data_IF_266899613837
#
_entry.id   IF_266899613837
#
_cell.length_a   1.000
_cell.length_b   1.000
_cell.length_c   1.000
_cell.angle_alpha   90.00
_cell.angle_beta   90.00
_cell.angle_gamma   90.00
#
_symmetry.space_group_name_H-M   'P 1'
#
loop_
_entity.id
_entity.type
_entity.pdbx_description
1 polymer ?
#
# COMPACT_ATOMS: atom_id res chain seq x y z
N UNK A 1 -50.36 -14.98 15.51
CA UNK A 1 -49.35 -15.34 15.26
C UNK A 1 -48.68 -15.18 13.66
N UNK A 2 -48.04 -13.93 13.57
CA UNK A 2 -47.71 -12.89 12.47
C UNK A 2 -46.09 -13.15 12.06
N UNK A 3 -45.78 -13.69 11.18
CA UNK A 3 -43.92 -13.07 11.42
C UNK A 3 -43.91 -12.49 10.33
N UNK A 4 -42.35 -11.45 11.53
CA UNK A 4 -42.24 -10.41 10.16
C UNK A 4 -40.50 -10.80 10.30
N UNK A 5 -40.37 -11.62 9.20
CA UNK A 5 -38.69 -11.43 8.88
C UNK A 5 -38.48 -9.91 8.24
N UNK A 6 -37.56 -9.69 9.24
CA UNK A 6 -36.83 -8.52 8.61
C UNK A 6 -35.70 -8.65 7.69
N UNK A 7 -35.81 -8.26 6.69
CA UNK A 7 -34.38 -8.25 5.70
C UNK A 7 -33.75 -7.01 5.94
N UNK A 8 -32.46 -7.95 6.29
CA UNK A 8 -30.81 -6.33 6.34
C UNK A 8 -31.29 -6.05 4.89
N UNK A 9 -30.68 -5.36 5.17
CA UNK A 9 -30.19 -4.24 3.67
C UNK A 9 -29.12 -4.73 3.44
N UNK A 10 -29.18 -5.12 2.04
CA UNK A 10 -27.75 -5.46 1.46
C UNK A 10 -26.96 -3.90 1.22
N UNK A 11 -25.67 -4.00 1.73
CA UNK A 11 -24.47 -3.16 1.88
C UNK A 11 -24.30 -2.95 0.39
N UNK A 12 -24.50 -1.92 -0.70
CA UNK A 12 -24.74 -1.55 -1.54
C UNK A 12 -22.68 -1.34 -1.91
N UNK A 13 -22.00 -2.52 -2.48
CA UNK A 13 -20.60 -2.42 -2.74
C UNK A 13 -20.54 -1.51 -3.36
N UNK A 14 -19.92 -0.49 -2.91
CA UNK A 14 -19.32 0.45 -3.96
C UNK A 14 -18.31 0.38 -4.66
N UNK A 15 -18.59 0.22 -6.00
CA UNK A 15 -17.54 -0.09 -6.74
C UNK A 15 -16.51 1.23 -7.12
N UNK A 16 -15.34 0.44 -7.15
CA UNK A 16 -14.07 1.90 -7.04
C UNK A 16 -14.12 2.39 -8.67
N UNK A 17 -13.83 4.01 -8.09
CA UNK A 17 -13.83 4.49 -9.89
C UNK A 17 -12.03 4.91 -10.08
N UNK A 18 -11.94 4.30 -11.35
CA UNK A 18 -10.40 4.42 -11.73
C UNK A 18 -10.09 5.84 -12.79
N UNK A 19 -9.47 6.35 -12.53
CA UNK A 19 -8.93 7.48 -13.41
C UNK A 19 -7.52 8.12 -13.59
N UNK A 20 -6.76 8.14 -14.82
CA UNK A 20 -5.87 8.73 -15.01
C UNK A 20 -5.85 10.23 -14.83
N UNK A 21 -4.87 11.25 -13.64
CA UNK A 21 -4.79 12.39 -13.53
C UNK A 21 -3.84 12.49 -15.27
N UNK A 22 -5.09 14.27 -14.93
CA UNK A 22 -4.29 14.75 -16.20
C UNK A 22 -2.80 15.78 -15.39
N UNK A 23 -1.62 15.80 -16.51
CA UNK A 23 -0.56 15.89 -15.85
C UNK A 23 -0.74 17.82 -15.95
N UNK A 24 -1.94 18.54 -16.03
CA UNK A 24 -2.12 19.97 -15.47
C UNK A 24 -2.32 19.77 -13.93
N UNK A 25 -1.42 20.67 -13.33
CA UNK A 25 -1.34 20.97 -11.47
C UNK A 25 -1.98 22.09 -11.84
N UNK A 26 -2.73 21.80 -10.85
CA UNK A 26 -3.72 23.32 -9.97
C UNK A 26 -3.72 22.98 -9.23
N UNK A 27 -2.95 23.58 -8.12
CA UNK A 27 -2.80 23.81 -6.67
C UNK A 27 -4.24 24.49 -6.70
N UNK A 28 -5.51 23.79 -6.23
CA UNK A 28 -6.79 24.16 -5.56
C UNK A 28 -6.96 23.29 -4.41
N UNK A 29 -6.79 23.99 -2.87
CA UNK A 29 -7.19 23.60 -1.71
C UNK A 29 -8.60 23.92 -1.65
N UNK A 30 -9.78 22.56 -1.48
CA UNK A 30 -10.58 23.04 -1.05
C UNK A 30 -10.40 23.24 0.21
N UNK A 31 -11.23 23.84 0.73
CA UNK A 31 -11.30 24.65 2.70
C UNK A 31 -12.98 23.43 3.00
N UNK A 32 -12.60 22.98 4.07
CA UNK A 32 -13.75 22.28 4.74
C UNK A 32 -14.89 23.04 5.13
N UNK A 33 -15.79 22.59 4.50
CA UNK A 33 -17.21 22.84 4.79
C UNK A 33 -17.68 21.41 6.13
N UNK A 34 -18.05 22.72 7.14
CA UNK A 34 -18.74 21.92 8.12
C UNK A 34 -19.72 20.91 7.78
N UNK A 35 -20.16 19.80 8.69
CA UNK A 35 -21.62 19.40 8.87
C UNK A 35 -21.24 18.67 9.86
N UNK A 36 -22.67 19.34 10.81
CA UNK A 36 -23.47 19.14 11.97
C UNK A 36 -24.24 18.05 12.01
N UNK A 37 -23.86 17.25 12.78
CA UNK A 37 -24.64 16.16 13.47
C UNK A 37 -24.69 15.73 14.39
N UNK A 38 -25.22 15.29 15.46
CA UNK A 38 -25.30 14.92 16.75
C UNK A 38 -26.01 13.41 16.55
N UNK A 39 -24.85 12.11 17.18
CA UNK A 39 -26.06 11.70 18.53
C UNK A 39 -25.24 10.16 19.22
N UNK A 40 -24.78 10.16 20.55
CA UNK A 40 -25.07 8.99 21.44
C UNK A 40 -24.49 7.80 20.92
N UNK A 41 -23.51 7.41 21.74
CA UNK A 41 -24.16 5.86 22.57
C UNK A 41 -23.05 4.71 22.17
N UNK A 42 -22.34 4.88 23.46
CA UNK A 42 -21.53 3.31 23.55
C UNK A 42 -21.78 1.68 23.20
N UNK A 43 -20.66 1.69 23.26
CA UNK A 43 -20.33 0.24 24.12
C UNK A 43 -19.01 -0.45 23.00
N UNK A 44 -17.83 -0.38 23.88
CA UNK A 44 -16.65 -0.79 23.66
C UNK A 44 -16.07 -2.36 23.89
N UNK A 45 -16.12 -3.30 22.82
CA UNK A 45 -15.88 -4.92 23.29
C UNK A 45 -17.00 -5.76 22.88
N UNK A 46 -16.24 -6.42 21.98
CA UNK A 46 -17.15 -7.48 20.35
C UNK A 46 -17.14 -7.13 19.29
N UNK A 47 -17.44 -7.94 18.12
CA UNK A 47 -17.37 -7.93 16.93
C UNK A 47 -16.39 -6.99 16.06
N UNK A 48 -14.80 -8.27 16.33
CA UNK A 48 -14.70 -8.18 14.65
C UNK A 48 -15.70 -8.96 14.00
N UNK A 49 -15.51 -8.33 12.80
CA UNK A 49 -16.42 -8.67 11.66
C UNK A 49 -15.69 -10.43 11.38
N UNK A 50 -16.62 -11.13 11.20
CA UNK A 50 -16.77 -12.44 11.23
C UNK A 50 -16.10 -13.14 9.45
N UNK A 51 -16.41 -12.45 8.53
CA UNK A 51 -15.93 -11.69 7.55
C UNK A 51 -14.01 -12.03 7.06
N UNK A 52 -14.01 -10.98 7.56
CA UNK A 52 -12.17 -11.40 8.10
C UNK A 52 -11.60 -13.11 8.68
N UNK A 53 -12.28 -13.88 9.13
CA UNK A 53 -11.71 -15.22 9.51
C UNK A 53 -11.10 -15.88 8.42
N UNK A 54 -11.25 -15.82 7.05
CA UNK A 54 -10.56 -16.96 5.79
C UNK A 54 -9.61 -15.91 4.73
N UNK A 55 -8.72 -14.97 4.76
CA UNK A 55 -8.27 -15.55 3.67
C UNK A 55 -6.61 -15.52 4.04
N UNK A 56 -6.23 -16.67 4.49
CA UNK A 56 -4.68 -16.95 4.34
C UNK A 56 -4.13 -16.58 3.05
N UNK A 57 -3.24 -16.09 2.90
CA UNK A 57 -2.28 -16.06 2.01
C UNK A 57 -1.75 -17.64 1.84
N UNK A 58 -2.58 -18.63 1.56
CA UNK A 58 -1.65 -20.21 1.59
C UNK A 58 -1.15 -19.70 0.05
N UNK A 59 0.46 -20.28 -0.12
CA UNK A 59 0.92 -21.16 -0.16
C UNK A 59 0.50 -20.68 -1.68
N UNK A 60 1.72 -19.85 -2.53
CA UNK A 60 2.47 -20.02 -3.48
C UNK A 60 3.98 -20.25 -3.25
N UNK A 61 4.89 -21.00 -3.47
CA UNK A 61 5.98 -21.54 -3.01
C UNK A 61 7.40 -19.96 -3.71
N UNK A 62 7.68 -19.82 -2.50
CA UNK A 62 8.59 -19.00 -2.31
C UNK A 62 9.56 -19.24 -3.66
N UNK A 63 9.43 -18.38 -4.72
CA UNK A 63 10.29 -18.43 -5.62
C UNK A 63 10.25 -17.17 -6.44
N UNK A 64 11.76 -16.02 -6.53
CA UNK A 64 11.69 -15.34 -7.07
C UNK A 64 12.01 -14.16 -6.35
N UNK A 65 13.26 -14.33 -5.78
CA UNK A 65 13.70 -13.22 -5.53
C UNK A 65 15.22 -13.42 -4.82
N UNK A 66 15.77 -14.46 -4.92
CA UNK A 66 17.45 -14.84 -5.19
C UNK A 66 17.67 -15.10 -6.35
N UNK A 67 19.18 -14.41 -6.90
CA UNK A 67 19.66 -14.85 -7.86
C UNK A 67 19.83 -13.69 -8.98
N UNK A 68 20.73 -12.56 -8.90
CA UNK A 68 21.64 -11.88 -9.68
C UNK A 68 22.33 -10.78 -8.18
N UNK A 69 23.05 -11.31 -7.86
CA UNK A 69 24.05 -10.69 -6.73
C UNK A 69 25.04 -11.57 -7.47
N UNK A 70 25.95 -11.59 -8.69
CA UNK A 70 27.20 -12.11 -8.95
C UNK A 70 27.90 -12.00 -10.49
N UNK A 71 27.60 -10.71 -11.40
CA UNK A 71 27.92 -10.12 -12.60
C UNK A 71 29.06 -9.63 -12.11
N UNK A 72 30.49 -9.78 -12.99
CA UNK A 72 31.47 -8.63 -13.02
C UNK A 72 30.70 -7.44 -13.75
N UNK A 73 31.66 -6.40 -13.14
CA UNK A 73 31.93 -5.35 -13.98
C UNK A 73 31.78 -5.11 -15.64
N UNK A 74 31.03 -5.14 -16.73
CA UNK A 74 31.19 -5.26 -17.80
C UNK A 74 31.96 -3.90 -18.16
N UNK A 75 32.70 -3.49 -18.09
CA UNK A 75 32.89 -2.17 -19.05
C UNK A 75 32.51 -2.15 -20.94
N UNK A 76 32.11 -1.58 -21.13
CA UNK A 76 30.71 -0.97 -22.57
C UNK A 76 31.82 -0.26 -22.91
N UNK A 77 32.14 -0.54 -24.23
CA UNK A 77 33.38 0.49 -25.10
C UNK A 77 32.24 1.87 -25.57
N UNK A 78 33.27 2.99 -25.66
CA UNK A 78 33.22 4.30 -26.13
C UNK A 78 32.25 3.96 -26.94
N UNK A 79 31.12 4.41 -27.52
CA UNK A 79 30.33 4.57 -28.46
C UNK A 79 30.35 6.37 -28.94
N UNK A 80 31.60 7.03 -29.66
CA UNK A 80 31.65 7.81 -30.50
C UNK A 80 30.00 8.30 -31.42
N UNK A 81 29.38 9.40 -30.61
CA UNK A 81 28.40 10.29 -31.63
C UNK A 81 27.47 9.91 -32.66
N UNK A 82 26.12 9.91 -31.82
CA UNK A 82 25.03 9.88 -32.81
C UNK A 82 24.14 11.10 -31.69
N UNK A 83 23.86 11.89 -31.62
CA UNK A 83 23.40 13.39 -31.74
C UNK A 83 21.82 12.84 -31.78
N UNK A 84 20.76 12.41 -30.88
CA UNK A 84 19.53 12.63 -30.91
C UNK A 84 19.00 13.28 -29.92
N UNK A 85 18.22 14.30 -30.15
CA UNK A 85 18.12 15.36 -29.21
C UNK A 85 16.69 14.72 -28.82
N UNK A 86 15.98 14.86 -27.28
CA UNK A 86 15.17 14.19 -26.26
C UNK A 86 14.12 13.53 -26.59
N UNK A 87 14.44 12.53 -25.85
CA UNK A 87 13.11 11.43 -25.28
C UNK A 87 13.17 10.56 -24.14
N UNK A 88 14.11 10.84 -23.41
CA UNK A 88 14.62 9.72 -21.95
C UNK A 88 13.59 10.05 -21.21
N UNK A 89 12.21 10.25 -20.36
CA UNK A 89 11.61 9.54 -19.81
C UNK A 89 10.77 8.18 -20.07
N UNK A 90 10.63 7.50 -19.82
CA UNK A 90 9.38 5.95 -19.48
C UNK A 90 8.19 6.53 -19.06
N UNK A 91 7.50 6.86 -19.73
CA UNK A 91 6.25 7.78 -19.29
C UNK A 91 5.29 6.91 -18.08
N UNK A 92 5.61 7.72 -17.04
CA UNK A 92 5.00 7.20 -15.59
C UNK A 92 3.36 7.17 -15.76
N UNK A 93 2.73 6.58 -15.33
CA UNK A 93 1.24 6.85 -15.54
C UNK A 93 0.96 7.44 -13.69
N UNK A 94 0.32 7.87 -13.69
CA UNK A 94 -0.47 8.51 -12.24
C UNK A 94 -2.07 8.34 -12.27
N UNK A 95 -2.04 7.31 -11.76
CA UNK A 95 -3.69 6.70 -11.50
C UNK A 95 -4.50 7.58 -10.70
N UNK A 96 -5.59 8.04 -10.29
CA UNK A 96 -6.40 8.65 -9.18
C UNK A 96 -7.40 7.33 -9.10
N UNK A 97 -7.58 7.12 -7.78
CA UNK A 97 -8.57 5.71 -7.18
C UNK A 97 -9.37 6.72 -5.93
N UNK A 98 -10.63 6.08 -6.36
CA UNK A 98 -12.00 6.37 -5.30
C UNK A 98 -12.27 5.39 -5.27
N UNK A 99 -12.54 4.75 -3.69
CA UNK A 99 -12.88 3.65 -3.21
C UNK A 99 -14.39 4.18 -2.03
N UNK A 100 -15.53 4.53 -1.81
CA UNK A 100 -16.49 5.28 -1.37
C UNK A 100 -15.78 6.37 -0.62
N UNK A 101 -15.75 7.05 0.72
CA UNK A 101 -14.59 8.22 0.91
C UNK A 101 -13.88 8.02 0.34
N UNK A 102 -12.58 6.94 0.40
CA UNK A 102 -11.36 7.12 0.41
C UNK A 102 -10.89 6.71 -1.00
N UNK A 103 -9.39 8.34 -1.15
CA UNK A 103 -9.36 8.61 -2.55
C UNK A 103 -7.94 8.47 -2.25
N UNK A 104 -6.84 7.86 -3.09
CA UNK A 104 -5.63 8.34 -3.51
C UNK A 104 -4.84 8.17 -4.94
N UNK A 105 -3.21 8.40 -5.03
CA UNK A 105 -3.14 8.44 -6.06
C UNK A 105 -2.06 7.62 -5.78
N UNK A 106 -1.55 6.47 -7.01
CA UNK A 106 -0.81 5.78 -7.40
C UNK A 106 0.36 6.30 -8.61
N UNK A 107 0.99 6.13 -8.86
CA UNK A 107 2.42 6.10 -9.80
C UNK A 107 2.57 4.69 -10.11
N UNK A 108 2.91 4.79 -11.76
CA UNK A 108 2.87 2.84 -12.41
C UNK A 108 3.54 3.38 -13.66
N UNK A 109 4.50 2.18 -14.12
CA UNK A 109 5.15 2.27 -15.49
C UNK A 109 4.48 1.41 -15.88
N UNK A 110 4.33 1.51 -17.77
CA UNK A 110 3.82 0.17 -18.26
C UNK A 110 4.30 -1.11 -17.73
N UNK A 111 5.57 -1.23 -17.19
CA UNK A 111 5.81 -2.72 -16.72
C UNK A 111 4.84 -3.58 -15.53
N UNK A 112 4.31 -2.43 -14.90
CA UNK A 112 3.87 -2.67 -13.67
C UNK A 112 1.98 -3.19 -14.52
N UNK A 113 1.74 -2.76 -15.10
CA UNK A 113 0.45 -3.18 -15.68
C UNK A 113 0.72 -5.02 -16.53
N UNK A 114 1.86 -4.60 -17.59
CA UNK A 114 2.09 -5.81 -18.04
C UNK A 114 2.14 -7.12 -16.95
N UNK A 115 3.24 -6.92 -15.80
CA UNK A 115 3.07 -7.56 -14.65
C UNK A 115 2.15 -8.32 -14.13
N UNK A 116 1.04 -7.02 -14.03
CA UNK A 116 -0.26 -7.75 -13.35
C UNK A 116 -1.10 -8.33 -14.38
N UNK A 117 -0.67 -8.12 -15.49
CA UNK A 117 -1.84 -9.36 -16.64
C UNK A 117 -0.96 -10.38 -16.40
N UNK A 118 0.54 -10.44 -16.85
CA UNK A 118 0.54 -12.16 -16.47
C UNK A 118 0.47 -12.89 -15.54
N UNK A 119 0.37 -12.26 -14.32
CA UNK A 119 0.54 -12.72 -13.10
C UNK A 119 -1.31 -13.41 -12.96
N UNK A 120 -2.28 -12.72 -13.57
CA UNK A 120 -3.46 -12.90 -13.73
C UNK A 120 -3.85 -14.00 -14.70
N UNK A 121 -3.01 -13.55 -15.53
CA UNK A 121 -3.30 -15.01 -16.82
C UNK A 121 -2.42 -16.41 -16.20
N UNK A 122 -1.63 -16.30 -15.92
CA UNK A 122 -0.84 -17.36 -14.55
C UNK A 122 -2.04 -18.18 -14.04
N UNK A 123 -2.71 -17.14 -13.16
CA UNK A 123 -3.75 -17.07 -12.60
C UNK A 123 -4.73 -18.32 -12.64
N UNK A 124 -5.17 -17.68 -13.66
CA UNK A 124 -6.51 -18.18 -14.69
C UNK A 124 -5.76 -19.68 -15.35
N UNK A 125 -4.87 -20.05 -15.52
CA UNK A 125 -4.39 -21.07 -16.23
C UNK A 125 -4.31 -22.17 -14.94
N UNK A 126 -3.79 -21.60 -14.21
CA UNK A 126 -3.46 -22.39 -13.05
C UNK A 126 -5.10 -22.91 -12.45
N UNK A 127 -5.80 -22.25 -12.55
CA UNK A 127 -7.53 -22.19 -12.55
C UNK A 127 -8.09 -23.05 -13.10
N UNK A 128 -7.63 -23.18 -14.41
CA UNK A 128 -8.18 -24.14 -15.64
C UNK A 128 -7.64 -25.65 -15.31
N UNK A 129 -6.39 -25.84 -15.17
CA UNK A 129 -5.58 -27.44 -15.04
C UNK A 129 -6.88 -28.67 -14.48
N UNK A 130 -6.93 -29.56 -14.48
CA UNK A 130 -7.12 -30.80 -13.59
C UNK A 130 -6.48 -30.42 -12.66
N UNK A 131 -7.12 -31.06 -11.02
CA UNK A 131 -6.43 -30.99 -9.62
C UNK A 131 -7.07 -32.28 -9.07
N UNK A 132 -6.24 -32.85 -8.06
CA UNK A 132 -6.86 -33.84 -7.08
C UNK A 132 -7.83 -33.34 -6.53
N UNK A 133 -6.83 -32.14 -5.46
CA UNK A 133 -7.84 -31.70 -4.11
C UNK A 133 -8.93 -30.92 -3.77
N UNK A 134 -9.95 -31.11 -3.00
CA UNK A 134 -11.47 -31.08 -2.73
C UNK A 134 -11.35 -29.88 -2.64
N UNK A 135 -10.50 -29.27 -1.17
CA UNK A 135 -10.26 -27.46 -1.11
C UNK A 135 -9.75 -26.39 -2.22
N UNK A 136 -9.14 -26.90 -3.37
CA UNK A 136 -8.90 -26.11 -4.43
C UNK A 136 -9.58 -26.49 -5.13
N UNK A 137 -10.54 -27.36 -5.67
CA UNK A 137 -11.90 -27.71 -6.64
C UNK A 137 -13.04 -26.48 -6.60
N UNK A 138 -13.47 -26.12 -4.78
CA UNK A 138 -14.11 -25.04 -4.44
C UNK A 138 -13.82 -23.63 -5.01
N UNK A 139 -12.46 -23.08 -4.98
CA UNK A 139 -11.56 -21.61 -5.19
C UNK A 139 -11.69 -21.81 -6.81
N UNK A 140 -12.03 -22.72 -7.68
CA UNK A 140 -12.20 -22.71 -9.08
C UNK A 140 -13.14 -22.82 -9.62
N UNK A 141 -14.03 -23.05 -8.99
CA UNK A 141 -15.24 -23.07 -9.48
C UNK A 141 -15.94 -21.63 -9.60
N UNK A 142 -15.54 -20.71 -8.51
CA UNK A 142 -15.83 -19.36 -8.47
C UNK A 142 -15.19 -18.47 -9.67
N UNK A 143 -14.15 -19.34 -10.23
CA UNK A 143 -13.60 -19.20 -11.52
C UNK A 143 -13.74 -19.01 -12.68
N UNK A 144 -14.82 -20.64 -12.57
CA UNK A 144 -15.76 -21.14 -13.99
C UNK A 144 -17.05 -20.42 -14.48
N UNK A 145 -16.60 -19.04 -15.30
CA UNK A 145 -18.01 -19.02 -16.00
C UNK A 145 -17.36 -17.98 -16.89
N UNK A 146 -18.75 -17.46 -17.60
CA UNK A 146 -18.40 -16.61 -19.00
C UNK A 146 -18.15 -14.92 -18.17
N UNK A 147 -18.80 -14.84 -17.11
CA UNK A 147 -18.48 -13.52 -16.73
C UNK A 147 -17.13 -13.21 -15.70
N UNK A 148 -16.01 -14.12 -15.76
CA UNK A 148 -14.43 -14.20 -15.30
C UNK A 148 -13.25 -14.35 -16.11
N UNK A 149 -13.93 -14.06 -17.85
CA UNK A 149 -13.12 -13.27 -18.57
C UNK A 149 -11.83 -12.67 -18.19
N UNK A 150 -10.53 -12.17 -18.23
CA UNK A 150 -9.75 -11.28 -17.86
C UNK A 150 -9.77 -10.44 -19.15
N UNK A 151 -9.68 -9.17 -18.66
CA UNK A 151 -9.99 -7.90 -20.16
C UNK A 151 -8.87 -8.28 -20.73
N UNK A 152 -9.10 -7.56 -22.20
CA UNK A 152 -7.92 -7.28 -22.78
C UNK A 152 -7.08 -6.62 -22.84
N UNK A 153 -5.87 -7.16 -23.15
CA UNK A 153 -4.30 -6.16 -22.69
C UNK A 153 -4.08 -6.08 -23.82
N UNK A 154 -3.39 -4.40 -23.26
CA UNK A 154 -2.77 -4.31 -25.00
C UNK A 154 -0.91 -4.39 -25.09
N UNK A 155 -1.24 -5.82 -25.72
CA UNK A 155 0.64 -6.34 -25.73
C UNK A 155 1.27 -5.61 -26.12
N UNK A 156 0.99 -4.40 -27.22
CA UNK A 156 2.17 -3.68 -27.86
C UNK A 156 3.39 -2.85 -27.17
N UNK A 157 4.50 -2.85 -27.12
CA UNK A 157 4.99 -2.00 -26.33
C UNK A 157 5.41 -0.73 -26.54
N UNK A 158 4.44 0.14 -25.24
CA UNK A 158 5.08 1.72 -25.32
C UNK A 158 5.26 2.64 -26.18
N UNK A 159 6.85 1.88 -26.55
CA UNK A 159 7.35 3.07 -27.60
C UNK A 159 6.72 2.85 -29.23
N UNK A 160 5.88 1.99 -29.40
CA UNK A 160 5.42 1.93 -30.81
C UNK A 160 3.84 2.48 -30.51
N UNK A 161 3.40 2.75 -29.28
CA UNK A 161 2.33 3.78 -29.37
C UNK A 161 2.18 5.18 -29.89
N UNK A 162 1.64 4.98 -31.05
CA UNK A 162 1.80 6.82 -31.41
C UNK A 162 0.98 7.80 -30.69
N UNK A 163 -0.07 6.90 -29.84
CA UNK A 163 -1.45 7.69 -29.68
C UNK A 163 -1.47 7.24 -27.92
N UNK A 164 -0.74 7.92 -26.93
CA UNK A 164 -0.70 8.23 -25.74
C UNK A 164 -1.88 7.99 -24.45
N UNK A 165 -2.67 9.48 -25.67
CA UNK A 165 -4.33 9.40 -25.08
C UNK A 165 -5.02 8.29 -25.00
N UNK A 166 -5.32 7.20 -26.81
CA UNK A 166 -6.23 6.29 -26.40
C UNK A 166 -5.48 5.55 -25.80
N UNK A 167 -3.53 5.22 -25.29
CA UNK A 167 -3.47 4.43 -25.06
C UNK A 167 -3.58 4.48 -23.16
N UNK A 168 -4.17 5.79 -22.76
CA UNK A 168 -4.36 5.85 -20.85
C UNK A 168 -5.85 5.20 -21.35
N UNK A 169 -6.98 5.69 -22.01
CA UNK A 169 -7.96 5.24 -21.67
C UNK A 169 -8.34 3.39 -22.08
N UNK A 170 -7.31 2.90 -22.64
CA UNK A 170 -7.47 1.75 -22.85
C UNK A 170 -6.81 1.27 -21.32
N UNK A 171 -5.92 1.64 -20.77
CA UNK A 171 -5.61 0.99 -19.87
C UNK A 171 -6.84 1.98 -18.60
N UNK A 172 -7.37 2.34 -18.40
CA UNK A 172 -8.28 2.72 -18.02
C UNK A 172 -9.43 1.72 -17.57
N UNK A 173 -9.99 1.63 -18.78
CA UNK A 173 -11.18 0.56 -19.24
C UNK A 173 -10.49 -0.81 -18.78
N UNK A 174 -9.25 -1.15 -19.02
CA UNK A 174 -8.60 -2.60 -18.49
C UNK A 174 -8.88 -2.69 -17.04
N UNK A 175 -8.14 -1.63 -16.68
CA UNK A 175 -7.99 -1.21 -14.93
C UNK A 175 -9.41 -1.80 -14.29
N UNK A 176 -10.42 -0.94 -14.98
CA UNK A 176 -11.57 -0.55 -14.05
C UNK A 176 -12.75 -1.75 -14.50
N UNK A 177 -12.61 -2.53 -15.41
CA UNK A 177 -13.08 -4.02 -15.68
C UNK A 177 -12.23 -5.29 -14.90
N UNK A 178 -10.81 -4.99 -14.75
CA UNK A 178 -10.61 -5.58 -14.25
C UNK A 178 -10.97 -5.91 -12.67
N UNK A 179 -11.12 -4.54 -11.96
CA UNK A 179 -11.60 -4.85 -10.49
C UNK A 179 -13.11 -4.50 -10.55
N UNK A 180 -14.24 -4.73 -11.65
CA UNK A 180 -15.22 -5.05 -11.49
C UNK A 180 -15.31 -6.43 -11.28
N UNK A 181 -14.56 -7.31 -11.96
CA UNK A 181 -14.27 -8.86 -11.67
C UNK A 181 -14.03 -9.24 -10.17
N UNK A 182 -14.76 -10.00 -8.82
CA UNK A 182 -14.32 -10.51 -8.49
C UNK A 182 -13.33 -11.16 -7.56
N UNK A 183 -12.81 -12.03 -8.57
CA UNK A 183 -11.83 -13.50 -8.92
C UNK A 183 -10.74 -12.39 -8.91
N UNK A 184 -10.95 -11.48 -9.92
CA UNK A 184 -9.73 -10.65 -9.80
C UNK A 184 -8.95 -9.59 -8.85
N UNK A 185 -10.43 -9.20 -8.21
CA UNK A 185 -10.13 -7.70 -7.71
C UNK A 185 -9.73 -8.39 -6.28
N UNK A 186 -9.41 -9.63 -6.19
CA UNK A 186 -9.55 -9.87 -4.98
C UNK A 186 -7.74 -10.62 -4.61
N UNK A 187 -7.52 -10.71 -5.91
CA UNK A 187 -5.83 -11.17 -5.99
C UNK A 187 -4.77 -10.44 -5.55
N UNK A 188 -3.92 -10.76 -5.04
CA UNK A 188 -3.12 -10.28 -4.62
C UNK A 188 -2.14 -9.03 -5.02
N UNK A 189 -1.91 -9.75 -6.61
CA UNK A 189 -0.91 -8.95 -7.02
C UNK A 189 -1.99 -7.81 -7.61
N UNK A 190 -3.41 -7.58 -7.46
CA UNK A 190 -4.29 -6.42 -8.03
C UNK A 190 -4.43 -5.74 -6.62
N UNK A 191 -4.37 -6.09 -5.10
CA UNK A 191 -4.00 -5.29 -4.13
C UNK A 191 -2.79 -4.76 -4.30
N UNK A 192 -1.69 -5.49 -4.54
CA UNK A 192 -0.56 -4.76 -4.66
C UNK A 192 0.12 -3.48 -5.47
N UNK A 193 -0.95 -3.94 -6.50
CA UNK A 193 -0.95 -2.93 -7.60
C UNK A 193 -1.59 -1.61 -7.28
N UNK A 194 -2.38 -1.92 -6.64
CA UNK A 194 -3.79 -0.47 -6.29
C UNK A 194 -2.88 -0.19 -4.91
N UNK A 195 -2.12 -0.90 -4.29
CA UNK A 195 -1.40 -0.61 -3.05
C UNK A 195 -2.57 -0.31 -1.78
N UNK A 196 -3.22 -1.62 -1.43
CA UNK A 196 -4.90 -1.67 -0.71
C UNK A 196 -4.20 -3.26 -0.05
N UNK A 197 -4.40 -2.80 1.67
CA UNK A 197 -4.44 -4.00 2.67
C UNK A 197 -5.68 -3.98 3.31
N UNK A 198 -5.66 -4.81 4.44
CA UNK A 198 -7.28 -5.03 4.75
C UNK A 198 -7.17 -3.46 5.97
N UNK A 199 -6.58 -2.94 5.79
CA UNK A 199 -6.26 -1.40 7.14
C UNK A 199 -7.16 -0.32 5.87
N UNK A 200 -7.05 -0.45 4.39
CA UNK A 200 -6.83 0.47 3.45
C UNK A 200 -8.53 1.32 3.78
N UNK A 201 -9.47 0.51 4.35
CA UNK A 201 -10.47 1.09 4.09
C UNK A 201 -11.60 0.98 5.51
N UNK A 202 -10.67 1.13 6.37
CA UNK A 202 -11.11 0.81 8.07
C UNK A 202 -11.66 2.78 8.21
N UNK A 203 -12.62 3.18 8.39
CA UNK A 203 -13.16 4.52 8.21
C UNK A 203 -12.48 5.30 10.42
N UNK A 204 -12.61 3.88 11.08
CA UNK A 204 -12.00 4.62 12.40
C UNK A 204 -10.96 4.59 12.09
N UNK A 205 -10.00 4.20 11.61
CA UNK A 205 -8.61 4.42 11.74
C UNK A 205 -7.37 5.63 10.77
N UNK A 206 -8.48 6.59 10.26
CA UNK A 206 -8.53 7.63 9.82
C UNK A 206 -7.97 7.48 8.03
N UNK A 207 -7.81 8.68 7.18
CA UNK A 207 -7.64 8.12 6.04
C UNK A 207 -6.82 7.36 5.68
N UNK A 208 -6.61 7.11 4.78
CA UNK A 208 -5.67 6.36 3.92
C UNK A 208 -4.28 6.99 3.30
N UNK A 209 -3.48 6.91 3.31
CA UNK A 209 -2.00 7.71 3.29
C UNK A 209 -1.35 6.86 2.05
N UNK A 210 0.20 6.07 2.27
CA UNK A 210 0.18 5.19 1.51
C UNK A 210 0.96 3.96 2.32
N UNK A 211 0.66 2.84 0.85
CA UNK A 211 0.72 1.33 1.23
C UNK A 211 1.88 0.95 0.32
N UNK A 212 2.31 -0.20 1.16
CA UNK A 212 3.29 -1.08 -0.13
C UNK A 212 4.03 -2.03 0.51
N UNK A 213 4.75 -2.63 -0.32
CA UNK A 213 6.01 -3.91 0.10
C UNK A 213 7.39 -2.99 0.53
N UNK A 214 7.75 -3.60 1.99
CA UNK A 214 9.17 -2.84 2.29
C UNK A 214 9.90 -4.00 2.70
N UNK A 215 11.10 -4.08 2.73
CA UNK A 215 11.91 -5.11 3.74
C UNK A 215 12.35 -4.62 4.96
N UNK A 216 11.65 -4.98 6.10
CA UNK A 216 11.51 -4.78 7.69
C UNK A 216 13.03 -5.66 7.91
N UNK A 217 13.69 -4.71 9.03
CA UNK A 217 14.98 -5.63 9.40
C UNK A 217 14.25 -5.68 11.15
N UNK A 218 14.92 -6.87 11.85
CA UNK A 218 14.10 -7.16 13.01
C UNK A 218 14.86 -6.55 14.09
N UNK A 219 14.05 -6.80 15.08
CA UNK A 219 14.08 -5.75 16.02
C UNK A 219 13.81 -4.04 16.23
N UNK A 220 14.23 -3.52 16.99
CA UNK A 220 14.20 -1.71 16.61
C UNK A 220 13.24 -1.60 17.99
N UNK A 221 13.13 -2.32 19.07
CA UNK A 221 12.71 -1.71 20.13
C UNK A 221 13.59 -1.03 20.89
N UNK A 222 13.52 0.32 21.31
CA UNK A 222 14.64 0.67 22.75
C UNK A 222 14.59 0.02 23.78
N UNK A 223 14.77 -1.17 24.18
CA UNK A 223 14.81 -2.22 25.13
C UNK A 223 16.64 -1.75 25.61
N UNK A 224 16.08 -1.26 26.97
CA UNK A 224 17.57 -1.63 27.57
C UNK A 224 18.33 -3.04 28.18
N UNK A 225 18.65 -3.45 27.32
CA UNK A 225 19.41 -4.94 27.40
C UNK A 225 21.09 -4.25 27.93
N UNK A 226 20.92 -4.06 28.98
CA UNK A 226 22.85 -3.62 29.59
C UNK A 226 24.05 -4.83 29.05
N UNK A 227 23.98 -5.30 28.12
CA UNK A 227 24.95 -6.09 27.56
C UNK A 227 25.01 -6.10 25.69
N UNK A 228 26.37 -5.50 25.45
CA UNK A 228 26.55 -5.41 24.14
C UNK A 228 25.97 -4.40 23.24
N UNK A 229 26.56 -2.98 23.19
CA UNK A 229 26.15 -2.07 22.52
C UNK A 229 26.74 -1.66 21.25
N UNK A 230 28.00 -2.92 20.82
CA UNK A 230 28.94 -2.39 20.03
C UNK A 230 28.33 -2.47 18.43
N UNK A 231 27.58 -3.19 17.87
CA UNK A 231 27.20 -3.48 16.57
C UNK A 231 26.08 -2.95 16.17
N UNK A 232 25.30 -1.73 16.82
CA UNK A 232 24.51 -0.98 16.30
C UNK A 232 24.70 -0.12 14.98
N UNK A 233 26.19 -0.20 14.53
CA UNK A 233 26.15 0.74 13.59
C UNK A 233 26.64 -0.09 12.25
N UNK A 234 26.99 -1.52 12.19
CA UNK A 234 26.79 -1.80 11.08
C UNK A 234 25.76 -3.04 10.76
N UNK A 235 24.31 -2.79 10.09
CA UNK A 235 23.13 -3.45 9.67
C UNK A 235 23.41 -4.01 8.68
N UNK A 236 24.80 -4.51 8.14
CA UNK A 236 24.99 -5.81 7.31
C UNK A 236 24.35 -6.89 7.30
N UNK A 237 24.10 -7.10 8.50
CA UNK A 237 23.89 -8.88 9.22
C UNK A 237 22.28 -8.75 9.49
N UNK A 238 21.65 -7.76 9.27
CA UNK A 238 20.11 -7.66 9.76
C UNK A 238 19.79 -8.74 9.58
N UNK A 239 18.62 -9.62 9.91
CA UNK A 239 17.07 -10.29 9.34
C UNK A 239 15.84 -9.78 8.52
N UNK A 240 16.17 -9.19 7.30
CA UNK A 240 15.21 -8.69 6.31
C UNK A 240 13.66 -9.29 6.32
N UNK A 241 13.14 -8.78 6.77
CA UNK A 241 11.56 -9.88 6.13
C UNK A 241 10.71 -8.74 5.53
N UNK A 242 10.07 -9.03 4.32
CA UNK A 242 9.20 -8.49 3.46
C UNK A 242 7.80 -8.90 4.58
N UNK A 243 7.22 -7.36 4.66
CA UNK A 243 6.81 -6.61 5.01
C UNK A 243 5.79 -5.57 3.75
N UNK A 244 4.19 -5.45 4.40
CA UNK A 244 3.35 -4.39 4.21
C UNK A 244 3.23 -3.46 5.29
N UNK A 245 4.12 -2.51 4.50
CA UNK A 245 3.54 -1.12 5.61
C UNK A 245 2.52 -0.44 5.08
N UNK A 246 1.86 0.30 5.88
CA UNK A 246 0.51 0.48 6.06
C UNK A 246 1.28 2.59 7.28
N UNK A 247 0.67 3.47 6.30
CA UNK A 247 0.69 4.90 6.94
C UNK A 247 -0.67 4.78 6.97
N UNK A 248 -1.28 5.53 8.07
CA UNK A 248 -2.37 6.36 8.56
C UNK A 248 -2.06 7.28 9.25
N UNK A 249 -3.36 8.01 9.59
CA UNK A 249 -3.23 9.57 10.39
C UNK A 249 -2.20 10.08 11.97
N UNK A 250 -2.51 8.68 12.71
CA UNK A 250 -2.07 8.42 13.36
C UNK A 250 -0.52 7.53 14.08
N UNK A 251 -0.62 6.64 13.04
CA UNK A 251 0.29 5.84 13.11
C UNK A 251 1.03 5.02 11.70
N UNK A 252 2.18 4.48 11.69
CA UNK A 252 2.93 3.58 11.07
C UNK A 252 2.48 2.01 11.35
N UNK A 253 2.22 1.33 10.47
CA UNK A 253 1.81 -0.40 11.09
C UNK A 253 2.33 -1.31 9.98
N UNK A 254 2.71 -2.36 10.20
CA UNK A 254 3.46 -3.17 8.99
C UNK A 254 2.88 -4.76 9.25
N UNK A 255 2.70 -5.08 7.92
CA UNK A 255 1.55 -6.15 7.75
C UNK A 255 2.23 -7.45 7.59
N UNK A 256 2.32 -8.97 7.98
CA UNK A 256 2.62 -10.08 6.81
C UNK A 256 1.81 -10.07 6.02
N UNK A 257 2.21 -10.22 4.49
CA UNK A 257 2.14 -10.73 3.52
C UNK A 257 1.65 -11.96 3.27
N UNK A 258 1.82 -13.28 4.29
CA UNK A 258 1.76 -13.82 4.30
C UNK A 258 0.17 -14.63 4.68
N UNK A 259 -0.13 -13.93 5.52
CA UNK A 259 -1.25 -14.32 6.33
C UNK A 259 -2.45 -13.07 6.43
N UNK A 260 -1.55 -11.69 6.20
CA UNK A 260 -2.64 -10.58 6.42
C UNK A 260 -2.47 -10.16 7.83
N UNK A 261 -1.53 -10.49 8.76
CA UNK A 261 -1.23 -10.32 10.38
C UNK A 261 -0.99 -9.44 10.16
N UNK A 262 -1.29 -8.32 11.11
CA UNK A 262 -0.88 -6.95 11.63
C UNK A 262 0.42 -7.43 12.38
N UNK A 263 1.06 -7.13 12.27
CA UNK A 263 2.73 -7.93 13.38
C UNK A 263 2.87 -6.74 14.11
N UNK A 264 2.85 -5.26 13.96
CA UNK A 264 3.03 -4.41 15.06
C UNK A 264 2.78 -3.07 14.54
N UNK A 265 2.81 -2.51 15.29
CA UNK A 265 1.58 -0.95 15.13
C UNK A 265 2.89 0.37 16.03
N UNK A 266 3.29 1.36 14.66
CA UNK A 266 3.89 1.87 15.84
C UNK A 266 3.21 3.70 15.66
N UNK A 267 2.85 4.35 16.75
CA UNK A 267 1.67 5.44 16.88
C UNK A 267 3.05 6.43 16.73
N UNK A 268 2.14 7.75 16.09
CA UNK A 268 3.18 8.86 16.38
C UNK A 268 3.07 9.74 17.39
N UNK A 269 4.41 9.93 18.01
CA UNK A 269 4.99 11.01 18.92
C UNK A 269 5.54 12.05 18.89
N UNK A 270 6.03 12.44 20.27
CA UNK A 270 6.87 13.44 20.23
C UNK A 270 8.24 13.21 19.58
N UNK A 271 8.45 12.16 19.47
CA UNK A 271 10.29 12.01 19.12
C UNK A 271 10.22 11.43 17.58
N UNK A 272 8.99 11.13 17.21
CA UNK A 272 8.46 10.44 15.96
C UNK A 272 8.96 11.43 14.19
N UNK A 273 10.29 10.89 13.76
CA UNK A 273 11.51 11.44 13.21
C UNK A 273 11.38 10.28 11.94
N UNK A 274 11.82 10.79 11.31
CA UNK A 274 12.05 9.64 9.81
C UNK A 274 13.04 10.37 8.93
N UNK A 275 14.11 9.09 8.75
CA UNK A 275 15.26 9.38 7.49
C UNK A 275 15.71 8.51 7.04
N UNK A 276 16.39 9.13 5.80
CA UNK A 276 16.86 8.31 4.70
C UNK A 276 18.09 8.14 4.52
N UNK A 277 18.87 7.12 3.35
CA UNK A 277 20.14 7.53 3.21
C UNK A 277 20.74 6.37 3.90
N UNK A 278 22.05 6.08 3.27
CA UNK A 278 23.15 5.36 3.98
C UNK A 278 23.88 6.01 5.68
N UNK A 279 23.92 7.38 5.20
CA UNK A 279 24.74 7.83 6.75
C UNK A 279 23.62 7.52 8.01
N UNK A 280 22.62 8.04 7.59
CA UNK A 280 21.14 8.31 9.03
C UNK A 280 20.87 6.55 9.47
N UNK A 281 20.67 5.71 8.15
CA UNK A 281 20.09 4.66 8.10
C UNK A 281 20.88 3.53 8.67
N UNK A 282 22.42 3.61 8.19
CA UNK A 282 23.35 1.98 7.77
C UNK A 282 23.10 1.56 7.03
N UNK A 283 22.13 1.61 6.12
CA UNK A 283 21.62 0.50 5.26
C UNK A 283 21.40 1.09 3.56
N UNK A 284 21.50 0.53 2.66
CA UNK A 284 21.11 0.91 1.09
C UNK A 284 19.82 1.20 0.95
N UNK A 285 19.81 2.50 0.07
CA UNK A 285 18.22 2.83 0.23
C UNK A 285 17.56 2.50 1.60
N UNK A 286 18.01 3.05 2.70
CA UNK A 286 17.23 2.67 4.27
C UNK A 286 16.54 4.22 4.83
N UNK A 287 14.80 3.34 4.57
CA UNK A 287 14.33 4.19 5.57
C UNK A 287 14.09 4.27 7.36
N UNK A 288 14.18 4.72 7.78
CA UNK A 288 14.45 4.58 9.93
C UNK A 288 13.57 5.86 9.99
N UNK A 289 12.18 4.89 10.38
CA UNK A 289 11.13 5.72 11.54
C UNK A 289 11.28 5.49 12.64
N UNK A 290 11.75 6.40 13.78
CA UNK A 290 11.82 6.15 15.14
C UNK A 290 10.94 6.95 15.19
N UNK A 291 10.55 6.62 16.86
CA UNK A 291 9.58 7.37 17.69
C UNK A 291 10.23 6.95 19.62
N UNK A 292 9.50 7.48 20.37
CA UNK A 292 10.03 7.44 21.53
C UNK A 292 10.45 5.70 21.99
N UNK A 293 9.04 4.80 21.58
CA UNK A 293 9.31 3.52 22.08
C UNK A 293 10.60 2.67 20.56
N UNK A 294 10.83 3.16 19.92
CA UNK A 294 11.43 2.35 18.79
C UNK A 294 11.87 2.91 17.66
N UNK A 295 12.68 2.30 16.37
CA UNK A 295 13.28 2.82 15.77
C UNK A 295 13.03 1.33 14.08
N UNK A 296 11.97 2.14 13.76
CA UNK A 296 11.59 1.12 12.67
C UNK A 296 12.45 1.06 10.96
N UNK A 297 14.12 0.03 11.15
CA UNK A 297 14.77 0.24 9.80
C UNK A 297 13.75 -0.71 8.63
N UNK A 298 13.88 -0.06 7.60
CA UNK A 298 13.17 -0.32 6.32
C UNK A 298 14.15 -0.40 5.27
N UNK A 299 14.26 -1.03 3.97
CA UNK A 299 14.90 -0.93 3.05
C UNK A 299 13.99 -0.80 1.99
N UNK A 300 13.96 0.29 0.91
CA UNK A 300 13.27 -0.04 -0.28
C UNK A 300 13.72 -0.18 -1.23
N UNK A 301 12.81 0.03 -2.57
CA UNK A 301 14.33 -0.64 -3.86
C UNK A 301 14.45 0.02 -3.92
N UNK A 302 14.84 1.48 -4.14
CA UNK A 302 15.78 2.45 -4.43
C UNK A 302 15.91 3.85 -3.32
N UNK A 303 17.02 4.53 -3.74
CA UNK A 303 16.82 5.72 -3.13
C UNK A 303 16.05 6.77 -2.83
N UNK A 304 15.48 6.81 -4.29
CA UNK A 304 14.16 7.82 -5.05
C UNK A 304 12.97 7.21 -4.13
N UNK A 305 12.74 6.08 -4.33
CA UNK A 305 11.80 5.43 -3.38
C UNK A 305 11.58 5.22 -1.83
N UNK A 306 12.96 5.64 -1.66
CA UNK A 306 12.68 5.62 0.06
C UNK A 306 12.62 7.40 0.72
N UNK A 307 12.87 8.22 -0.59
CA UNK A 307 12.05 9.80 -0.31
C UNK A 307 10.90 10.11 -0.76
N UNK A 308 10.58 9.36 -1.23
CA UNK A 308 9.37 9.26 -1.99
C UNK A 308 8.48 8.77 -0.65
N UNK A 309 8.68 7.73 0.15
CA UNK A 309 8.11 6.88 1.33
C UNK A 309 8.29 8.11 2.41
N UNK A 310 9.36 8.83 2.65
CA UNK A 310 9.58 10.05 3.76
C UNK A 310 8.57 11.07 3.29
N UNK A 311 8.42 11.46 2.36
CA UNK A 311 7.79 12.90 1.92
C UNK A 311 6.38 12.42 2.12
N UNK A 312 5.77 11.46 1.86
CA UNK A 312 4.69 10.75 2.16
C UNK A 312 3.86 10.53 3.46
N UNK A 313 5.04 10.33 4.26
CA UNK A 313 4.96 9.82 5.85
C UNK A 313 4.76 11.38 6.68
N UNK A 314 5.71 12.03 5.82
CA UNK A 314 6.08 13.73 6.64
C UNK A 314 4.41 14.22 6.12
N UNK A 315 4.28 14.54 5.20
CA UNK A 315 3.33 14.60 4.69
C UNK A 315 1.90 14.58 5.50
N UNK A 316 1.62 12.66 5.97
CA UNK A 316 0.71 12.41 7.10
C UNK A 316 0.96 12.78 8.20
N UNK A 317 1.94 13.18 8.81
CA UNK A 317 2.52 13.50 10.28
C UNK A 317 1.43 15.26 10.25
N UNK A 318 2.23 15.68 9.04
CA UNK A 318 1.96 17.32 8.94
C UNK A 318 0.76 17.58 8.75
N UNK A 319 -0.53 17.39 7.88
CA UNK A 319 -1.55 17.31 7.25
C UNK A 319 -2.61 16.24 8.09
N UNK A 320 -2.58 15.46 8.72
CA UNK A 320 -3.44 14.68 9.22
C UNK A 320 -3.33 14.80 10.38
N UNK A 321 -3.92 13.88 11.32
CA UNK A 321 -3.93 13.97 13.25
C UNK A 321 -2.66 13.84 13.57
N UNK A 322 -1.73 13.22 13.07
CA UNK A 322 -0.47 13.10 13.41
C UNK A 322 0.33 14.20 13.90
N UNK A 323 -0.08 15.47 13.27
CA UNK A 323 0.51 16.82 13.65
C UNK A 323 -0.18 16.87 15.46
N UNK A 324 -1.36 16.60 15.62
CA UNK A 324 -1.43 16.25 17.28
C UNK A 324 -1.22 16.10 18.41
N UNK A 325 0.04 14.57 17.53
CA UNK A 325 0.53 14.07 18.37
C UNK A 325 2.20 14.07 18.48
N UNK A 326 2.88 14.87 17.30
CA UNK A 326 4.11 15.13 17.14
C UNK A 326 4.15 16.77 17.67
N UNK A 327 3.50 17.26 17.71
CA UNK A 327 3.57 18.91 17.93
C UNK A 327 3.68 18.69 19.77
N UNK A 328 4.03 20.36 19.93
CA UNK A 328 4.08 20.28 21.83
C UNK A 328 2.59 20.82 22.02
N UNK A 329 2.06 19.80 22.79
CA UNK A 329 0.93 20.26 23.18
C UNK A 329 1.12 21.42 24.41
N UNK A 330 -0.15 22.08 25.22
CA UNK A 330 -0.48 22.56 26.69
C UNK A 330 0.11 21.94 27.62
N UNK A 331 1.03 22.14 28.79
CA UNK A 331 1.34 21.65 29.78
C UNK A 331 2.53 20.36 28.89
N UNK A 332 2.92 20.34 28.02
CA UNK A 332 3.66 18.87 27.53
C UNK A 332 2.50 17.47 27.19
N UNK A 333 1.23 18.09 27.43
CA UNK A 333 0.58 17.04 27.55
C UNK A 333 0.68 15.59 26.34
N UNK A 334 0.28 14.53 26.03
CA UNK A 334 0.10 13.84 24.82
C UNK A 334 -1.16 13.93 23.66
N UNK A 335 -2.05 14.85 24.45
CA UNK A 335 -3.24 15.40 23.31
C UNK A 335 -3.26 16.60 23.13
N UNK A 336 -4.06 16.80 22.04
CA UNK A 336 -4.50 17.95 21.95
C UNK A 336 -5.59 18.59 22.95
N UNK A 337 -5.25 20.01 22.86
CA UNK A 337 -6.60 20.56 23.71
C UNK A 337 -8.31 20.59 22.92
N UNK A 338 -9.05 20.14 23.25
CA UNK A 338 -9.97 19.86 22.73
C UNK A 338 -11.47 20.68 23.17
N UNK A 339 -11.55 21.44 22.51
CA UNK A 339 -12.71 22.86 22.83
C UNK A 339 -13.84 22.60 23.30
N UNK A 340 -14.43 20.98 22.26
CA UNK A 340 -15.79 20.89 22.45
C UNK A 340 -15.81 19.63 23.20
N UNK A 341 -15.24 19.68 24.93
CA UNK A 341 -15.16 18.45 25.80
C UNK A 341 -16.72 18.20 26.35
N UNK A 342 -17.68 17.36 26.31
CA UNK A 342 -18.72 17.11 27.62
C UNK A 342 -17.87 17.53 28.80
N UNK A 343 -17.11 16.77 29.12
CA UNK A 343 -16.33 16.92 30.90
C UNK A 343 -15.42 18.11 30.34
N UNK A 344 -15.69 19.18 31.52
CA UNK A 344 -15.11 20.03 32.06
C UNK A 344 -14.20 20.28 33.47
N UNK A 345 -13.19 20.75 33.19
CA UNK A 345 -12.18 20.81 34.63
C UNK A 345 -12.42 22.03 35.52
#
# INVERSE_FOLDING_TARGET
MATATESAPLVERAVPTIRFADDSIDLNVPEPDSPTSTFSGNSFNSYFPEFLRSHSFASDQDSDFDELDGLPDVEFPECHGFDVTDSEKPCRYTIAIKHGEFEWTIRRRYKHFTHLHQQLQLYKAKCSLPMPTKSQRRRRQSVKGTRNKIPRFPKKPELMARDMEKRKNYLEDYLQNLVNINVYRSHHETLKFFEVSQLSFVKKLGKKWREGAIRKCSGGRRISIGCCGCLKKFHFAGNWKKRWLVVKDSFVAYIRPRDGLVCDVMLMDTDFKIETGMGATGAPHGLLISNLSRNLLAKCWTSRKAEEWKASIETAVSTGMGKDYTTKNRFNSFAPVRENSYAKW
#
